data_IF_335487255280
#
_entry.id   IF_335487255280
#
_cell.length_a   1.000
_cell.length_b   1.000
_cell.length_c   1.000
_cell.angle_alpha   90.00
_cell.angle_beta   90.00
_cell.angle_gamma   90.00
#
_symmetry.space_group_name_H-M   'P 1'
#
loop_
_entity.id
_entity.type
_entity.pdbx_description
1 polymer ?
#
# COMPACT_ATOMS: atom_id res chain seq x y z
N UNK A 1 -95.52 -26.88 23.24
CA UNK A 1 -94.73 -27.01 21.72
C UNK A 1 -93.75 -26.87 21.71
N UNK A 2 -92.16 -26.80 22.43
CA UNK A 2 -90.84 -26.32 22.22
C UNK A 2 -90.15 -26.81 20.86
N UNK A 3 -90.18 -25.71 20.19
CA UNK A 3 -88.70 -25.60 19.44
C UNK A 3 -87.52 -25.51 20.25
N UNK A 4 -86.77 -26.68 19.86
CA UNK A 4 -84.90 -26.40 19.69
C UNK A 4 -84.70 -25.61 18.99
N UNK A 5 -83.63 -24.67 19.64
CA UNK A 5 -83.01 -23.94 18.46
C UNK A 5 -81.26 -24.60 18.65
N UNK A 6 -80.72 -25.26 17.46
CA UNK A 6 -79.43 -25.98 17.76
C UNK A 6 -78.69 -25.01 17.09
N UNK A 7 -77.35 -24.56 17.90
CA UNK A 7 -76.13 -23.48 17.74
C UNK A 7 -75.03 -24.07 17.30
N UNK A 8 -74.94 -24.18 16.32
CA UNK A 8 -73.65 -24.77 15.00
C UNK A 8 -72.35 -23.06 15.70
N UNK A 9 -71.19 -24.18 16.64
CA UNK A 9 -69.96 -23.43 16.44
C UNK A 9 -68.92 -23.67 15.53
N UNK A 10 -68.61 -22.57 14.64
CA UNK A 10 -67.88 -22.82 13.93
C UNK A 10 -66.43 -22.29 14.25
N UNK A 11 -65.46 -23.38 14.09
CA UNK A 11 -63.99 -23.22 15.03
C UNK A 11 -63.26 -22.49 13.65
N UNK A 12 -62.54 -21.83 14.24
CA UNK A 12 -61.44 -20.75 12.97
C UNK A 12 -60.36 -21.39 13.53
N UNK A 13 -59.61 -22.33 12.87
CA UNK A 13 -58.44 -22.65 13.06
C UNK A 13 -57.28 -21.61 12.09
N UNK A 14 -56.87 -20.81 12.81
CA UNK A 14 -55.95 -19.83 12.46
C UNK A 14 -54.37 -20.91 12.45
N UNK A 15 -54.03 -20.72 10.91
CA UNK A 15 -52.85 -21.24 11.13
C UNK A 15 -51.82 -20.66 10.93
N UNK A 16 -51.13 -20.10 11.86
CA UNK A 16 -49.88 -19.43 11.81
C UNK A 16 -48.42 -19.80 11.20
N UNK A 17 -48.46 -19.56 10.14
CA UNK A 17 -47.29 -19.93 9.09
C UNK A 17 -45.79 -19.05 10.03
N UNK A 18 -45.23 -19.69 10.66
CA UNK A 18 -43.93 -19.19 11.40
C UNK A 18 -43.18 -19.03 9.69
N UNK A 19 -42.81 -18.22 8.58
CA UNK A 19 -41.40 -17.96 8.33
C UNK A 19 -40.40 -17.58 8.37
N UNK A 20 -39.56 -18.93 9.05
CA UNK A 20 -38.15 -18.89 9.24
C UNK A 20 -37.07 -18.30 7.76
N UNK A 21 -37.06 -17.14 8.12
CA UNK A 21 -36.10 -16.43 7.36
C UNK A 21 -34.91 -17.17 8.07
N UNK A 22 -34.20 -18.03 7.42
CA UNK A 22 -32.70 -18.17 6.88
C UNK A 22 -31.70 -17.57 6.42
N UNK A 23 -31.09 -16.87 7.87
CA UNK A 23 -30.13 -15.93 7.64
C UNK A 23 -28.84 -16.61 6.74
N UNK A 24 -28.87 -16.69 5.19
CA UNK A 24 -27.51 -17.41 5.30
C UNK A 24 -26.45 -16.44 5.46
N UNK A 25 -25.56 -16.77 6.68
CA UNK A 25 -24.45 -16.40 6.89
C UNK A 25 -23.27 -16.72 5.96
N UNK A 26 -23.43 -16.12 5.01
CA UNK A 26 -22.13 -16.26 3.77
C UNK A 26 -20.50 -16.60 4.51
N UNK A 27 -20.39 -17.75 4.37
CA UNK A 27 -18.82 -18.30 4.80
C UNK A 27 -18.17 -17.12 3.93
N UNK A 28 -17.35 -16.27 4.86
CA UNK A 28 -16.25 -15.74 4.15
C UNK A 28 -15.27 -16.96 3.40
N UNK A 29 -14.81 -16.15 2.63
CA UNK A 29 -13.93 -17.39 1.70
C UNK A 29 -12.29 -16.63 1.99
N UNK A 30 -11.72 -17.76 2.64
CA UNK A 30 -10.62 -17.32 3.20
C UNK A 30 -9.64 -16.92 1.34
N UNK A 31 -8.94 -15.70 1.69
CA UNK A 31 -8.45 -15.34 0.73
C UNK A 31 -7.00 -15.97 0.34
N UNK A 32 -7.37 -16.34 -1.04
CA UNK A 32 -6.05 -17.39 -1.75
C UNK A 32 -5.02 -16.31 -2.62
N UNK A 33 -3.76 -16.46 -2.53
CA UNK A 33 -2.76 -16.00 -2.81
C UNK A 33 -2.05 -16.52 -3.68
N UNK A 34 -1.57 -15.78 -4.63
CA UNK A 34 -1.08 -16.02 -6.55
C UNK A 34 0.38 -15.24 -6.44
N UNK A 35 0.70 -16.07 -7.03
CA UNK A 35 1.94 -14.76 -7.54
C UNK A 35 2.31 -14.55 -9.08
N UNK A 36 2.59 -13.62 -9.76
CA UNK A 36 2.93 -13.72 -11.34
C UNK A 36 4.11 -12.53 -11.37
N UNK A 37 4.32 -12.84 -12.37
CA UNK A 37 5.92 -12.40 -12.93
C UNK A 37 5.68 -11.48 -13.95
N UNK A 38 5.77 -10.54 -13.91
CA UNK A 38 5.46 -9.19 -15.50
C UNK A 38 6.45 -8.77 -16.16
N UNK A 39 7.06 -9.06 -17.45
CA UNK A 39 7.77 -8.91 -18.12
C UNK A 39 8.02 -7.15 -18.39
N UNK A 40 9.22 -6.62 -18.41
CA UNK A 40 8.44 -5.44 -18.61
C UNK A 40 10.03 -4.81 -19.52
N UNK A 41 10.39 -3.75 -20.34
CA UNK A 41 11.55 -3.47 -20.47
C UNK A 41 12.06 -2.30 -19.42
N UNK A 42 13.27 -2.33 -19.18
CA UNK A 42 13.72 -1.31 -18.03
C UNK A 42 14.09 -0.36 -18.62
N UNK A 43 13.18 0.79 -18.06
CA UNK A 43 13.89 2.00 -18.12
C UNK A 43 14.89 2.59 -16.86
N UNK A 44 15.29 1.67 -15.98
CA UNK A 44 15.84 2.46 -14.60
C UNK A 44 17.07 2.05 -15.37
N UNK A 45 18.36 3.07 -14.66
CA UNK A 45 19.69 3.72 -15.44
C UNK A 45 20.10 2.10 -15.28
N UNK A 46 20.43 1.64 -14.17
CA UNK A 46 21.33 0.58 -13.78
C UNK A 46 20.97 -0.64 -15.06
N UNK A 47 19.31 -0.74 -15.24
CA UNK A 47 19.07 -1.67 -16.09
C UNK A 47 18.50 -1.32 -17.74
N UNK A 48 18.79 -0.39 -17.98
CA UNK A 48 17.84 0.13 -18.75
C UNK A 48 18.32 -0.52 -20.08
N UNK A 49 16.94 -0.75 -21.03
CA UNK A 49 16.86 -1.55 -22.11
C UNK A 49 17.23 -3.32 -21.52
N UNK A 50 17.27 -3.85 -20.61
CA UNK A 50 17.12 -5.06 -20.41
C UNK A 50 15.75 -5.33 -20.18
N UNK A 51 15.10 -6.57 -20.23
CA UNK A 51 13.68 -7.21 -19.82
C UNK A 51 14.07 -7.63 -18.67
N UNK A 52 13.65 -7.49 -17.82
CA UNK A 52 13.83 -7.23 -15.82
C UNK A 52 12.18 -8.14 -15.96
N UNK A 53 12.23 -8.96 -14.84
CA UNK A 53 11.27 -9.39 -13.71
C UNK A 53 10.47 -8.70 -12.63
N UNK A 54 9.09 -8.17 -12.78
CA UNK A 54 8.53 -7.70 -11.65
C UNK A 54 7.40 -9.01 -10.94
N UNK A 55 7.83 -8.49 -9.84
CA UNK A 55 7.16 -9.92 -8.74
C UNK A 55 5.71 -9.13 -8.61
N UNK A 56 4.82 -9.76 -8.66
CA UNK A 56 3.09 -9.54 -8.25
C UNK A 56 2.52 -10.48 -7.76
N UNK A 57 2.03 -9.81 -6.22
CA UNK A 57 1.22 -10.88 -5.17
C UNK A 57 -0.06 -10.78 -5.83
N UNK A 58 -0.99 -11.80 -5.51
CA UNK A 58 -2.05 -11.58 -5.63
C UNK A 58 -3.01 -11.92 -4.28
N UNK A 59 -3.39 -11.63 -3.41
CA UNK A 59 -4.43 -11.63 -2.72
C UNK A 59 -6.24 -11.66 -2.91
N UNK A 60 -7.08 -12.50 -3.02
CA UNK A 60 -7.77 -12.64 -3.97
C UNK A 60 -8.87 -13.62 -2.89
N UNK A 61 -10.24 -13.59 -3.06
CA UNK A 61 -11.28 -14.77 -2.88
C UNK A 61 -11.31 -15.45 -4.40
N UNK A 62 -12.32 -16.42 -3.61
CA UNK A 62 -12.38 -17.76 -4.78
C UNK A 62 -13.34 -16.80 -5.65
N UNK A 63 -14.10 -15.71 -5.93
CA UNK A 63 -14.65 -15.18 -6.16
C UNK A 63 -15.18 -13.73 -6.34
N UNK A 64 -14.26 -13.08 -6.75
CA UNK A 64 -14.16 -11.45 -6.30
C UNK A 64 -15.63 -10.92 -7.19
N UNK A 65 -16.18 -9.95 -6.46
CA UNK A 65 -17.15 -9.55 -6.74
C UNK A 65 -17.31 -8.18 -7.60
N UNK A 66 -15.74 -7.19 -7.25
CA UNK A 66 -15.53 -6.24 -7.80
C UNK A 66 -14.63 -6.38 -8.94
N UNK A 67 -15.18 -5.30 -9.81
CA UNK A 67 -14.77 -5.92 -11.57
C UNK A 67 -13.11 -5.36 -11.64
N UNK A 68 -13.16 -3.90 -10.46
CA UNK A 68 -11.85 -2.95 -11.25
C UNK A 68 -10.88 -3.32 -9.65
N UNK A 69 -9.79 -4.24 -10.19
CA UNK A 69 -9.00 -4.76 -9.43
C UNK A 69 -8.30 -3.07 -8.64
N UNK A 70 -7.51 -4.00 -7.51
CA UNK A 70 -6.73 -3.39 -7.09
C UNK A 70 -5.05 -2.96 -6.67
N UNK A 71 -4.31 -2.62 -7.46
CA UNK A 71 -3.01 -2.09 -7.15
C UNK A 71 -2.19 -1.66 -5.72
N UNK A 72 -1.33 -2.30 -5.02
CA UNK A 72 -0.91 -1.58 -3.61
C UNK A 72 0.59 -1.45 -4.51
N UNK A 73 1.47 -0.25 -4.27
CA UNK A 73 2.47 -0.13 -4.22
C UNK A 73 3.00 0.65 -3.22
N UNK A 74 4.33 0.04 -2.79
CA UNK A 74 5.21 0.32 -1.60
C UNK A 74 5.96 1.61 -1.34
N UNK A 75 6.27 1.94 -0.39
CA UNK A 75 6.94 3.00 -0.45
C UNK A 75 8.66 2.64 -0.46
N UNK A 76 9.96 3.57 0.34
CA UNK A 76 11.09 3.26 0.29
C UNK A 76 11.27 1.98 1.18
N UNK A 77 12.41 1.57 0.64
CA UNK A 77 12.87 0.40 1.30
C UNK A 77 11.82 -1.10 2.09
N UNK A 78 10.81 -0.79 1.96
CA UNK A 78 10.27 -2.09 2.22
C UNK A 78 9.44 -2.63 0.83
N UNK A 79 9.18 -3.82 0.58
CA UNK A 79 8.36 -4.99 -0.40
C UNK A 79 7.17 -4.76 -0.39
N UNK A 80 6.67 -4.71 -1.22
CA UNK A 80 4.78 -4.65 -1.47
C UNK A 80 3.91 -6.09 -0.47
N UNK A 81 5.20 -6.68 -0.63
CA UNK A 81 4.06 -7.73 0.37
C UNK A 81 4.25 -8.03 1.78
N UNK A 82 5.69 -6.95 1.50
CA UNK A 82 5.78 -7.02 3.81
C UNK A 82 5.08 -6.09 3.83
N UNK A 83 4.56 -4.86 2.94
CA UNK A 83 4.20 -3.87 3.14
C UNK A 83 2.34 -4.38 3.43
N UNK A 84 1.78 -4.60 2.70
CA UNK A 84 0.27 -4.75 2.66
C UNK A 84 0.22 -6.67 3.05
N UNK A 85 0.63 -7.57 2.64
CA UNK A 85 0.41 -8.81 2.92
C UNK A 85 1.25 -9.32 3.95
N UNK A 86 1.74 -9.00 4.96
CA UNK A 86 1.84 -9.32 6.16
C UNK A 86 1.35 -10.69 7.07
N UNK A 87 2.05 -12.07 6.99
CA UNK A 87 1.54 -12.89 7.88
C UNK A 87 1.09 -13.07 9.22
N UNK A 88 0.47 -11.88 9.14
CA UNK A 88 -0.41 -12.11 10.94
C UNK A 88 -1.90 -11.64 10.40
N UNK A 89 -2.12 -12.60 11.32
CA UNK A 89 -3.95 -12.54 11.05
C UNK A 89 -4.43 -10.94 11.83
N UNK A 90 -5.14 -9.90 10.58
CA UNK A 90 -6.17 -8.73 10.72
C UNK A 90 -4.92 -7.88 10.51
N UNK A 91 -3.83 -7.86 9.60
CA UNK A 91 -2.97 -7.11 9.49
C UNK A 91 -2.51 -6.80 8.05
N UNK A 92 -2.61 -8.10 7.39
CA UNK A 92 -2.90 -8.15 5.63
C UNK A 92 -4.14 -7.00 5.02
N UNK A 93 -3.74 -5.80 4.68
CA UNK A 93 -4.68 -4.68 4.06
C UNK A 93 -5.22 -5.44 2.94
N UNK A 94 -4.10 -6.23 2.44
CA UNK A 94 -4.99 -6.88 1.02
C UNK A 94 -5.82 -8.23 1.36
N UNK A 95 -5.79 -8.84 2.60
CA UNK A 95 -6.82 -9.86 2.27
C UNK A 95 -7.93 -9.25 3.23
N UNK A 96 -7.43 -7.80 3.69
CA UNK A 96 -9.02 -6.83 4.24
C UNK A 96 -9.86 -6.63 2.89
N UNK A 97 -9.56 -5.99 2.03
CA UNK A 97 -9.97 -5.67 0.81
C UNK A 97 -10.59 -6.95 0.13
N UNK A 98 -9.71 -8.51 0.23
CA UNK A 98 -10.00 -9.50 -0.58
C UNK A 98 -11.43 -9.69 -0.05
N UNK A 99 -11.22 -10.07 1.37
CA UNK A 99 -12.41 -10.60 1.82
C UNK A 99 -14.18 -9.45 1.64
N UNK A 100 -13.61 -8.53 1.01
CA UNK A 100 -14.89 -7.96 0.49
C UNK A 100 -15.04 -7.41 -0.26
N UNK A 101 -14.28 -8.53 -1.58
CA UNK A 101 -14.90 -8.67 -3.12
C UNK A 101 -13.80 -8.31 -3.72
N UNK A 102 -12.54 -7.62 -3.46
CA UNK A 102 -11.71 -6.75 -4.33
C UNK A 102 -10.84 -7.90 -5.02
N UNK A 103 -10.18 -7.92 -5.98
CA UNK A 103 -8.88 -8.80 -6.52
C UNK A 103 -7.95 -7.53 -6.54
N UNK A 104 -7.21 -7.79 -5.16
CA UNK A 104 -5.78 -6.84 -4.88
C UNK A 104 -4.29 -7.70 -5.22
N UNK A 105 -3.67 -7.05 -5.63
CA UNK A 105 -2.34 -7.03 -6.19
C UNK A 105 -1.40 -5.97 -5.79
N UNK A 106 0.17 -6.32 -5.38
CA UNK A 106 0.87 -5.83 -5.03
C UNK A 106 2.36 -6.08 -5.59
N UNK A 107 3.21 -5.27 -6.10
CA UNK A 107 4.21 -4.99 -7.00
C UNK A 107 5.36 -4.51 -6.69
N UNK A 108 6.62 -5.33 -6.61
CA UNK A 108 7.72 -4.83 -6.32
C UNK A 108 8.32 -4.18 -7.16
N UNK A 109 8.48 -2.59 -6.93
CA UNK A 109 9.61 -2.16 -7.96
C UNK A 109 10.87 -2.99 -8.45
N UNK A 110 11.33 -2.44 -9.51
CA UNK A 110 12.66 -3.00 -9.62
C UNK A 110 13.92 -2.43 -8.44
N UNK A 111 14.47 -3.52 -8.42
CA UNK A 111 15.40 -3.42 -7.09
C UNK A 111 14.70 -3.73 -5.77
N UNK A 112 13.39 -3.85 -5.82
CA UNK A 112 12.93 -4.47 -4.19
C UNK A 112 12.37 -5.96 -4.36
N UNK A 113 12.23 -6.15 -2.88
CA UNK A 113 11.71 -7.48 -2.77
C UNK A 113 12.17 -9.10 -3.56
N UNK A 114 11.27 -9.50 -4.37
CA UNK A 114 11.43 -10.51 -5.13
C UNK A 114 11.32 -9.75 -6.51
N UNK A 115 11.25 -9.07 -7.02
CA UNK A 115 11.82 -8.21 -8.52
C UNK A 115 12.92 -8.30 -8.64
N UNK A 116 13.40 -8.07 -9.84
CA UNK A 116 14.71 -8.43 -10.42
C UNK A 116 15.22 -7.13 -9.97
N UNK A 117 16.60 -7.07 -9.03
CA UNK A 117 17.90 -6.60 -8.91
C UNK A 117 18.81 -6.54 -9.49
N UNK A 118 19.19 -5.06 -9.68
CA UNK A 118 20.58 -4.57 -10.43
C UNK A 118 21.56 -5.16 -10.10
N UNK A 119 22.02 -5.75 -10.23
CA UNK A 119 23.51 -5.97 -10.27
C UNK A 119 24.26 -5.31 -9.00
N UNK A 120 25.07 -4.52 -9.20
CA UNK A 120 25.66 -3.18 -8.40
C UNK A 120 24.55 -3.43 -6.36
N UNK A 121 23.15 -3.82 -6.88
CA UNK A 121 22.85 -3.72 -5.10
C UNK A 121 23.30 -4.93 -4.32
N UNK A 122 24.46 -6.08 -5.56
CA UNK A 122 24.85 -7.24 -4.54
C UNK A 122 26.69 -6.87 -4.21
N UNK A 123 26.45 -5.44 -4.11
CA UNK A 123 28.37 -4.99 -4.01
C UNK A 123 27.81 -3.81 -2.69
N UNK A 124 28.47 -4.58 -1.82
CA UNK A 124 28.50 -3.58 -0.48
C UNK A 124 29.09 -2.53 -0.74
N UNK A 125 29.97 -2.12 -1.72
CA UNK A 125 30.74 -0.64 -2.09
C UNK A 125 29.91 0.42 -2.48
N UNK A 126 28.74 0.10 -2.91
CA UNK A 126 27.99 1.07 -3.06
C UNK A 126 26.63 1.29 -1.72
N UNK A 127 27.17 0.95 -0.57
CA UNK A 127 26.69 1.31 0.21
C UNK A 127 27.43 2.86 0.73
N UNK A 128 26.72 3.62 1.50
CA UNK A 128 27.58 5.15 2.16
C UNK A 128 28.96 4.56 2.64
N UNK A 129 29.63 4.75 3.12
CA UNK A 129 30.79 4.78 3.88
C UNK A 129 30.55 4.05 5.40
N UNK A 130 29.74 5.72 5.76
CA UNK A 130 29.20 5.35 6.96
C UNK A 130 28.86 3.81 7.38
N UNK A 131 27.69 3.40 6.56
CA UNK A 131 27.19 2.05 6.90
C UNK A 131 27.81 0.50 6.50
N UNK A 132 28.99 1.12 5.64
CA UNK A 132 30.00 -0.13 5.55
C UNK A 132 30.50 -0.49 6.72
N UNK A 133 31.38 0.87 7.09
CA UNK A 133 31.57 0.49 8.38
C UNK A 133 31.15 0.34 9.67
N UNK A 134 29.50 0.44 9.90
CA UNK A 134 29.38 -0.19 11.12
C UNK A 134 28.78 -1.34 10.36
N UNK A 135 28.47 -2.37 9.38
CA UNK A 135 27.80 -3.17 9.05
C UNK A 135 29.14 -4.42 9.30
N UNK A 136 30.18 -3.72 8.57
CA UNK A 136 31.70 -4.31 7.98
C UNK A 136 32.81 -4.12 8.45
N UNK A 137 32.48 -3.35 9.27
CA UNK A 137 34.17 -2.51 9.97
C UNK A 137 35.12 -1.79 8.97
N UNK A 138 35.11 -2.09 7.83
CA UNK A 138 35.63 -1.41 6.70
C UNK A 138 34.94 -1.12 5.88
N UNK A 139 35.65 0.17 5.08
CA UNK A 139 34.42 0.69 3.39
C UNK A 139 35.77 0.21 2.28
N UNK A 140 34.95 0.37 1.41
CA UNK A 140 35.95 -0.04 0.08
C UNK A 140 35.16 1.30 -1.04
N UNK A 141 35.68 1.42 -2.32
CA UNK A 141 34.94 2.95 -3.08
C UNK A 141 33.84 2.40 -3.68
N UNK A 142 32.72 3.30 -3.82
CA UNK A 142 31.74 2.63 -4.54
C UNK A 142 32.22 2.77 -6.33
N UNK A 143 31.33 1.44 -6.86
CA UNK A 143 31.36 0.92 -8.30
C UNK A 143 30.44 2.11 -8.79
N UNK A 144 28.83 2.58 -8.14
CA UNK A 144 28.01 3.37 -8.69
C UNK A 144 27.93 4.42 -8.29
N UNK A 145 27.96 5.62 -8.78
CA UNK A 145 28.20 6.77 -7.68
C UNK A 145 26.73 7.91 -8.42
N UNK A 146 25.34 6.45 -8.77
CA UNK A 146 24.19 7.54 -8.75
C UNK A 146 23.43 6.30 -8.12
N UNK A 147 21.57 7.11 -8.12
CA UNK A 147 20.69 6.13 -7.74
C UNK A 147 20.25 5.36 -9.79
N UNK A 148 20.17 3.92 -8.77
CA UNK A 148 19.73 2.79 -9.74
C UNK A 148 18.59 2.42 -9.91
N UNK A 149 17.65 3.50 -9.66
CA UNK A 149 16.51 3.40 -10.63
C UNK A 149 15.99 5.02 -9.98
N UNK A 150 14.99 5.23 -11.19
CA UNK A 150 14.42 6.78 -10.97
C UNK A 150 13.17 6.43 -10.88
N UNK A 151 12.33 8.35 -10.33
CA UNK A 151 10.85 8.05 -10.39
C UNK A 151 10.07 7.73 -11.53
N UNK A 152 10.81 8.06 -12.58
CA UNK A 152 10.25 7.40 -14.28
C UNK A 152 10.31 6.12 -14.43
N UNK A 153 11.42 5.46 -13.86
CA UNK A 153 11.42 3.81 -13.87
C UNK A 153 10.35 3.49 -13.13
N UNK A 154 9.87 3.89 -11.65
CA UNK A 154 9.57 3.46 -10.59
C UNK A 154 7.30 3.55 -11.97
N UNK A 155 7.06 4.33 -12.21
CA UNK A 155 6.28 4.56 -13.41
C UNK A 155 5.77 3.88 -14.55
N UNK A 156 7.21 3.46 -15.13
CA UNK A 156 7.05 2.62 -16.06
C UNK A 156 6.51 1.18 -15.63
N UNK A 157 7.43 0.83 -14.17
CA UNK A 157 7.56 -0.44 -13.64
C UNK A 157 5.50 -0.53 -13.14
N UNK A 158 4.74 0.22 -12.85
CA UNK A 158 3.53 0.36 -12.65
C UNK A 158 2.67 0.66 -13.64
N UNK A 159 2.98 1.00 -15.01
CA UNK A 159 2.44 0.98 -15.95
C UNK A 159 2.51 -0.15 -16.68
N UNK A 160 3.65 -0.84 -16.37
CA UNK A 160 3.86 -2.40 -17.25
C UNK A 160 2.76 -3.43 -15.87
N UNK A 161 2.60 -3.30 -15.09
CA UNK A 161 1.58 -4.18 -14.05
C UNK A 161 0.20 -3.66 -13.67
N UNK A 162 0.05 -2.25 -14.06
CA UNK A 162 -1.51 -1.94 -14.81
C UNK A 162 -1.79 -2.65 -15.93
N UNK A 163 -1.14 -2.66 -17.07
CA UNK A 163 -1.74 -2.98 -18.04
C UNK A 163 -2.17 -4.84 -18.35
N UNK A 164 -0.78 -5.13 -17.46
CA UNK A 164 -0.90 -6.26 -17.48
C UNK A 164 -2.50 -6.61 -16.20
N UNK A 165 -2.94 -5.89 -15.55
CA UNK A 165 -4.08 -6.05 -14.50
C UNK A 165 -5.13 -5.76 -15.24
N UNK A 166 -5.26 -4.88 -16.12
CA UNK A 166 -6.66 -4.34 -17.16
C UNK A 166 -6.61 -5.24 -18.16
N UNK A 167 -5.36 -5.78 -18.81
CA UNK A 167 -5.63 -7.25 -19.52
C UNK A 167 -6.35 -8.92 -18.83
N UNK A 168 -6.01 -8.80 -18.00
CA UNK A 168 -6.63 -10.12 -17.09
C UNK A 168 -7.38 -9.91 -16.79
N UNK A 169 -8.16 -8.84 -16.29
CA UNK A 169 -9.75 -8.26 -15.90
C UNK A 169 -10.63 -8.03 -16.77
N UNK A 170 -9.96 -7.25 -18.16
CA UNK A 170 -10.62 -7.06 -19.11
C UNK A 170 -11.39 -5.65 -18.96
N UNK A 171 -10.91 -5.07 -17.98
CA UNK A 171 -11.06 -3.77 -17.50
C UNK A 171 -10.39 -2.54 -18.09
N UNK A 172 -10.60 -1.10 -18.10
CA UNK A 172 -10.34 -0.38 -19.03
C UNK A 172 -9.19 0.48 -17.50
N UNK A 173 -9.45 0.51 -16.13
CA UNK A 173 -8.89 0.99 -15.50
C UNK A 173 -8.61 0.14 -14.27
N UNK A 174 -7.47 0.55 -12.93
CA UNK A 174 -7.48 0.27 -12.12
C UNK A 174 -7.54 0.96 -10.63
N UNK A 175 -7.78 0.18 -9.83
CA UNK A 175 -7.16 1.37 -8.23
C UNK A 175 -6.03 1.23 -7.83
N UNK A 176 -5.24 2.12 -7.50
CA UNK A 176 -4.31 2.14 -6.90
C UNK A 176 -4.49 2.45 -5.23
N UNK A 177 -3.29 1.82 -4.47
CA UNK A 177 -3.19 2.01 -2.75
C UNK A 177 -1.73 2.17 -2.83
N UNK A 178 -1.14 3.39 -2.49
CA UNK A 178 -0.13 3.46 -2.34
C UNK A 178 0.82 3.76 -0.64
N UNK A 179 1.71 4.10 -0.06
CA UNK A 179 2.35 4.01 1.24
C UNK A 179 3.79 4.88 1.18
N UNK A 180 3.33 5.80 1.85
CA UNK A 180 5.06 6.16 1.89
C UNK A 180 5.23 7.16 0.50
N UNK A 181 6.41 6.65 0.15
CA UNK A 181 7.09 7.11 -1.39
C UNK A 181 5.94 6.45 -2.63
N UNK A 182 5.16 5.62 -1.74
CA UNK A 182 4.07 5.36 -2.84
C UNK A 182 3.10 6.01 -3.02
N UNK A 183 3.43 7.21 -2.41
CA UNK A 183 2.59 8.39 -2.66
C UNK A 183 2.82 9.10 -4.36
N UNK A 184 4.43 9.60 -4.44
CA UNK A 184 4.64 10.31 -5.67
C UNK A 184 4.80 9.06 -6.83
N UNK A 185 4.87 7.85 -6.33
CA UNK A 185 4.65 6.48 -7.31
C UNK A 185 2.96 6.77 -7.90
N UNK A 186 1.93 6.40 -7.29
CA UNK A 186 0.84 6.00 -7.54
C UNK A 186 0.45 7.43 -8.21
N UNK A 187 0.39 8.52 -7.08
CA UNK A 187 -0.18 10.14 -7.76
C UNK A 187 0.40 10.35 -8.82
N UNK A 188 1.83 10.37 -8.97
CA UNK A 188 2.62 11.12 -10.20
C UNK A 188 2.06 9.87 -11.46
N UNK A 189 2.16 7.97 -11.38
CA UNK A 189 1.42 7.89 -12.38
C UNK A 189 -0.11 8.17 -12.89
N UNK A 190 -0.64 8.37 -11.89
CA UNK A 190 -2.43 8.81 -12.25
C UNK A 190 -2.19 9.93 -12.59
N UNK A 191 -1.43 10.75 -12.35
CA UNK A 191 -1.17 12.05 -12.87
C UNK A 191 -1.64 12.15 -14.43
N UNK A 192 -0.41 10.92 -15.07
CA UNK A 192 0.12 11.06 -16.51
C UNK A 192 -0.89 9.91 -17.14
N UNK A 193 -1.57 8.94 -16.19
CA UNK A 193 -2.30 7.76 -16.95
C UNK A 193 -3.77 7.70 -16.41
N UNK A 194 -4.46 9.30 -16.05
CA UNK A 194 -5.70 9.51 -15.51
C UNK A 194 -6.94 8.46 -16.62
N UNK A 195 -6.64 8.32 -17.54
CA UNK A 195 -7.64 7.22 -18.30
C UNK A 195 -7.63 5.66 -17.43
N UNK A 196 -6.08 4.95 -16.94
CA UNK A 196 -6.32 4.04 -16.66
C UNK A 196 -6.51 3.86 -15.30
N UNK A 197 -6.29 4.81 -14.36
CA UNK A 197 -6.76 5.04 -12.75
C UNK A 197 -8.07 5.38 -12.54
N UNK A 198 -9.06 4.63 -11.80
CA UNK A 198 -10.14 4.61 -11.26
C UNK A 198 -10.08 6.03 -10.30
N UNK A 199 -9.07 5.48 -9.41
CA UNK A 199 -9.16 6.13 -7.93
C UNK A 199 -7.82 5.52 -7.07
N UNK A 200 -7.57 6.45 -6.48
CA UNK A 200 -6.89 6.74 -5.53
C UNK A 200 -6.41 6.64 -3.72
N UNK A 201 -6.26 5.38 -3.26
CA UNK A 201 -5.28 5.73 -1.56
C UNK A 201 -4.19 5.38 -1.61
N UNK A 202 -3.91 6.65 -0.60
CA UNK A 202 -2.54 6.68 -0.08
C UNK A 202 -2.42 7.16 1.55
N UNK A 203 -1.66 6.37 2.05
CA UNK A 203 -1.02 6.18 3.77
C UNK A 203 -0.23 6.87 3.64
N UNK A 204 0.27 7.84 4.03
CA UNK A 204 1.59 8.98 4.53
C UNK A 204 2.40 9.16 3.38
N UNK A 205 1.52 9.87 2.52
CA UNK A 205 1.89 10.08 1.26
C UNK A 205 3.69 11.35 1.27
N UNK A 206 4.45 10.68 0.17
CA UNK A 206 5.65 11.91 0.39
C UNK A 206 5.31 12.66 -0.34
N UNK A 207 5.72 14.01 0.47
CA UNK A 207 5.51 15.24 -0.31
C UNK A 207 6.13 16.20 0.73
N UNK A 208 6.61 17.45 -0.22
CA UNK A 208 6.63 18.96 0.36
C UNK A 208 6.86 19.55 -0.63
N UNK A 209 5.93 20.92 -0.73
CA UNK A 209 5.66 21.76 -1.49
C UNK A 209 6.84 22.77 -1.55
N UNK A 210 7.74 22.82 -0.96
CA UNK A 210 9.18 23.73 -1.09
C UNK A 210 9.86 22.92 -1.20
N UNK A 211 10.08 21.82 -1.83
CA UNK A 211 11.41 20.87 -2.37
C UNK A 211 11.44 21.46 -3.91
N UNK A 212 12.61 21.68 -4.26
CA UNK A 212 12.95 21.45 -5.87
C UNK A 212 12.86 21.15 -6.74
N UNK A 213 12.27 21.03 -7.64
CA UNK A 213 11.87 20.68 -8.49
C UNK A 213 12.55 19.97 -9.41
N UNK A 214 12.94 18.60 -9.39
CA UNK A 214 14.10 17.52 -10.04
C UNK A 214 13.40 16.58 -11.18
N UNK A 215 13.66 16.69 -12.32
CA UNK A 215 13.11 15.95 -13.25
C UNK A 215 12.94 14.81 -12.75
N UNK A 216 11.96 13.70 -13.64
CA UNK A 216 11.70 12.39 -12.45
C UNK A 216 12.47 10.96 -12.85
N UNK A 217 12.94 11.37 -14.15
CA UNK A 217 13.93 10.25 -14.73
C UNK A 217 15.93 11.07 -14.50
N UNK A 218 16.08 11.81 -13.84
CA UNK A 218 17.50 12.61 -13.12
C UNK A 218 17.79 11.66 -12.15
N UNK A 219 19.24 10.73 -12.32
CA UNK A 219 19.82 9.63 -11.47
C UNK A 219 19.96 10.87 -10.49
N UNK A 220 20.11 10.69 -8.94
CA UNK A 220 20.28 11.29 -8.01
C UNK A 220 22.03 10.94 -7.57
N UNK A 221 23.11 11.75 -8.08
CA UNK A 221 24.26 11.28 -7.12
C UNK A 221 24.75 11.23 -5.78
N UNK A 222 25.61 10.51 -5.63
CA UNK A 222 26.14 9.59 -4.10
C UNK A 222 25.15 8.06 -4.12
N UNK A 223 24.81 7.80 -2.86
CA UNK A 223 25.33 6.17 -2.13
C UNK A 223 23.90 6.18 -2.97
N UNK A 224 24.14 5.06 -3.88
CA UNK A 224 23.28 3.94 -4.72
C UNK A 224 21.81 2.94 -4.27
N UNK A 225 22.61 2.88 -3.13
CA UNK A 225 21.68 1.57 -2.41
C UNK A 225 21.55 2.21 -0.72
N UNK A 226 20.76 1.83 0.26
CA UNK A 226 20.43 1.76 1.27
C UNK A 226 19.85 0.97 1.96
N UNK A 227 20.91 0.16 3.58
CA UNK A 227 20.37 -0.51 3.56
C UNK A 227 19.63 -0.13 5.47
N UNK A 228 19.30 -1.08 6.34
CA UNK A 228 18.31 -0.81 7.36
C UNK A 228 18.35 -2.10 8.28
N UNK A 229 18.69 -1.67 9.30
CA UNK A 229 19.12 -3.12 10.80
C UNK A 229 17.87 -2.88 11.29
N UNK A 230 17.85 -4.31 11.64
CA UNK A 230 16.42 -4.79 13.21
C UNK A 230 16.52 -3.60 14.03
N UNK A 231 17.56 -3.11 14.78
CA UNK A 231 17.60 -2.18 15.10
C UNK A 231 17.33 -1.06 15.05
N UNK A 232 17.32 -0.08 13.67
CA UNK A 232 17.10 0.83 12.76
C UNK A 232 15.71 0.99 13.02
N UNK A 233 15.05 -0.01 12.20
CA UNK A 233 13.93 -0.40 11.85
C UNK A 233 12.78 -0.35 13.18
N UNK A 234 13.81 -1.08 14.42
CA UNK A 234 12.19 -0.76 15.69
C UNK A 234 12.89 0.36 15.97
N UNK A 235 13.87 0.98 16.42
CA UNK A 235 14.21 2.35 16.87
C UNK A 235 13.33 3.35 16.14
N UNK A 236 13.09 3.51 14.82
CA UNK A 236 12.35 4.49 14.53
C UNK A 236 10.84 4.18 14.01
N UNK A 237 10.81 3.10 14.40
CA UNK A 237 8.61 2.59 14.74
C UNK A 237 8.77 3.10 16.18
N UNK A 238 9.67 2.97 17.37
CA UNK A 238 9.34 3.44 18.37
C UNK A 238 9.34 4.98 18.39
N UNK A 239 9.79 5.30 18.20
CA UNK A 239 10.35 6.65 18.20
C UNK A 239 8.93 7.28 17.72
N UNK A 240 8.17 6.83 16.99
CA UNK A 240 6.73 7.33 16.54
C UNK A 240 5.71 6.59 16.97
N UNK A 241 5.82 5.84 17.82
CA UNK A 241 4.76 5.21 18.63
C UNK A 241 4.38 5.62 20.19
N UNK A 242 4.25 7.01 20.26
CA UNK A 242 3.88 7.67 21.94
C UNK A 242 2.82 7.02 22.65
N UNK A 243 1.71 6.54 21.92
CA UNK A 243 0.07 5.80 22.78
C UNK A 243 0.58 4.45 23.28
N UNK A 244 0.26 4.14 24.61
CA UNK A 244 0.36 2.94 24.89
C UNK A 244 -0.27 1.59 24.37
N UNK A 245 0.84 0.18 23.84
CA UNK A 245 0.45 -0.54 23.03
C UNK A 245 -0.77 -0.20 21.70
N UNK A 246 0.39 0.84 21.33
CA UNK A 246 0.56 1.49 19.61
C UNK A 246 0.46 0.30 18.26
N UNK A 247 1.39 -1.00 18.64
CA UNK A 247 1.54 -1.79 18.03
C UNK A 247 2.05 -3.34 18.84
N UNK A 248 2.06 -4.37 18.22
CA UNK A 248 2.68 -5.61 18.81
C UNK A 248 3.69 -6.11 18.67
N UNK A 249 4.43 -6.00 19.21
CA UNK A 249 6.12 -6.87 18.87
C UNK A 249 6.23 -8.44 17.98
N UNK A 250 4.82 -8.52 18.39
CA UNK A 250 5.10 -9.95 16.91
C UNK A 250 4.85 -9.80 15.55
N UNK A 251 4.07 -8.53 15.63
CA UNK A 251 4.06 -7.74 14.12
C UNK A 251 5.17 -7.18 13.42
N UNK A 252 5.54 -6.61 14.43
CA UNK A 252 6.51 -6.21 14.35
C UNK A 252 8.30 -7.10 13.97
N UNK A 253 8.54 -8.22 14.97
CA UNK A 253 8.94 -9.32 14.46
C UNK A 253 8.84 -10.03 13.41
N UNK A 254 7.44 -10.35 12.69
CA UNK A 254 6.46 -10.52 11.48
C UNK A 254 7.64 -9.80 10.45
N UNK A 255 7.25 -8.31 10.09
CA UNK A 255 7.41 -7.69 9.15
C UNK A 255 8.95 -7.55 8.93
N UNK A 256 9.82 -7.70 10.08
CA UNK A 256 11.15 -7.96 9.80
C UNK A 256 11.72 -8.93 9.58
N UNK A 257 11.33 -10.17 9.80
CA UNK A 257 11.60 -11.47 9.18
C UNK A 257 11.43 -11.23 7.52
N UNK A 258 9.74 -11.33 7.15
CA UNK A 258 9.59 -10.91 6.06
C UNK A 258 10.11 -10.09 5.58
N UNK A 259 10.70 -8.83 5.51
CA UNK A 259 12.26 -7.66 4.79
C UNK A 259 13.18 -8.38 4.81
N UNK A 260 13.64 -9.65 5.72
CA UNK A 260 14.83 -10.46 5.32
C UNK A 260 14.87 -11.60 4.33
N UNK A 261 13.51 -12.34 4.30
CA UNK A 261 13.48 -13.42 3.56
C UNK A 261 13.13 -12.80 2.27
N UNK A 262 12.64 -11.42 1.91
CA UNK A 262 12.86 -10.49 0.07
C UNK A 262 14.02 -10.47 -0.48
N UNK A 263 15.25 -10.51 0.58
CA UNK A 263 16.51 -9.65 0.48
C UNK A 263 17.06 -11.17 0.82
N UNK A 264 17.38 -12.23 0.28
CA UNK A 264 18.34 -12.97 1.21
C UNK A 264 20.01 -12.66 0.91
N UNK A 265 20.42 -11.88 -0.01
CA UNK A 265 21.78 -10.99 0.39
C UNK A 265 21.94 -10.26 1.50
N UNK A 266 21.20 -9.17 1.52
CA UNK A 266 20.97 -8.23 2.76
C UNK A 266 20.77 -8.90 3.93
N UNK A 267 20.22 -10.03 4.52
CA UNK A 267 20.26 -10.86 5.13
C UNK A 267 21.06 -11.72 5.52
N UNK A 268 22.53 -11.72 4.72
CA UNK A 268 23.38 -12.08 5.38
C UNK A 268 25.01 -11.06 5.30
N UNK A 269 24.57 -9.84 5.40
CA UNK A 269 25.45 -8.84 5.24
C UNK A 269 25.11 -8.35 6.75
N UNK A 270 26.44 -8.17 8.03
CA UNK A 270 26.49 -7.92 9.34
C UNK A 270 25.72 -8.97 9.81
N UNK A 271 24.55 -7.28 10.61
CA UNK A 271 23.55 -8.30 11.53
C UNK A 271 22.45 -9.10 11.13
N UNK A 272 22.37 -9.00 9.70
CA UNK A 272 21.39 -9.36 8.64
C UNK A 272 20.77 -7.97 8.43
N UNK A 273 20.46 -7.37 7.47
CA UNK A 273 20.13 -5.97 6.95
C UNK A 273 18.77 -6.23 5.51
N UNK A 274 17.71 -5.64 5.34
CA UNK A 274 17.61 -5.62 4.23
C UNK A 274 17.68 -4.30 3.49
N UNK A 275 17.93 -3.98 2.34
CA UNK A 275 18.42 -2.98 1.23
C UNK A 275 17.49 -2.73 0.21
N UNK A 276 17.66 -1.65 -0.21
CA UNK A 276 16.66 -0.92 -1.36
C UNK A 276 17.71 0.05 -2.13
N UNK A 277 17.65 0.22 -2.93
CA UNK A 277 17.62 1.08 -4.22
C UNK A 277 17.48 2.34 -3.51
N UNK A 278 18.25 3.60 -3.59
CA UNK A 278 17.92 5.13 -3.20
C UNK A 278 17.20 5.43 -4.57
N UNK A 279 15.47 5.85 -4.35
CA UNK A 279 14.97 6.26 -5.17
C UNK A 279 14.56 7.93 -5.04
N UNK A 280 14.67 8.70 -5.91
CA UNK A 280 14.39 10.11 -5.65
C UNK A 280 12.88 10.31 -5.78
N UNK A 281 12.39 11.22 -4.69
CA UNK A 281 11.04 11.56 -4.77
C UNK A 281 10.54 12.46 -5.50
N UNK A 282 11.42 13.01 -6.86
CA UNK A 282 11.64 13.75 -7.47
C UNK A 282 10.28 13.49 -8.85
N UNK A 283 10.31 14.46 -9.66
CA UNK A 283 8.99 14.71 -10.99
C UNK A 283 7.76 14.42 -9.71
N UNK A 284 6.89 14.87 -9.13
CA UNK A 284 6.13 15.23 -8.53
C UNK A 284 5.77 16.56 -7.47
N UNK A 285 5.88 17.80 -8.08
CA UNK A 285 5.99 19.29 -7.95
C UNK A 285 4.33 19.51 -7.49
N UNK A 286 4.59 20.42 -6.81
CA UNK A 286 3.25 21.52 -6.66
C UNK A 286 2.53 21.32 -7.84
N UNK A 287 3.15 21.69 -9.16
CA UNK A 287 2.50 21.62 -10.18
C UNK A 287 1.47 20.12 -10.73
N UNK A 288 1.97 19.46 -10.92
CA UNK A 288 1.57 18.13 -11.10
C UNK A 288 0.79 17.55 -9.97
N UNK A 289 0.77 17.87 -8.99
CA UNK A 289 0.00 17.86 -7.57
C UNK A 289 -1.33 18.67 -7.87
N UNK A 290 -0.91 19.80 -8.35
CA UNK A 290 -2.59 20.31 -8.46
C UNK A 290 -3.16 20.61 -9.70
N UNK A 291 -2.10 19.55 -10.89
CA UNK A 291 -3.05 19.12 -12.29
C UNK A 291 -3.71 17.42 -11.67
N UNK A 292 -3.29 16.95 -10.74
CA UNK A 292 -3.88 15.78 -10.65
C UNK A 292 -5.74 15.86 -10.40
N UNK A 293 -6.28 14.71 -11.32
CA UNK A 293 -8.04 15.53 -11.05
C UNK A 293 -8.24 13.55 -10.38
N UNK A 294 -7.75 12.79 -10.81
CA UNK A 294 -8.11 11.69 -10.24
C UNK A 294 -8.75 11.48 -8.73
N UNK A 295 -10.44 10.79 -8.20
CA UNK A 295 -10.59 10.45 -6.65
C UNK A 295 -9.64 10.27 -5.72
N UNK A 296 -9.17 10.47 -4.77
CA UNK A 296 -7.74 10.39 -4.41
C UNK A 296 -8.36 10.38 -2.16
N UNK A 297 -8.34 9.55 -1.59
CA UNK A 297 -8.11 9.36 -0.19
C UNK A 297 -7.33 9.40 0.12
N UNK A 298 -6.37 10.41 1.07
CA UNK A 298 -5.32 10.55 1.52
C UNK A 298 -5.58 10.25 3.19
N UNK A 299 -4.21 9.01 3.92
CA UNK A 299 -4.41 9.16 5.13
C UNK A 299 -2.98 9.56 6.10
N UNK A 300 -3.22 9.66 7.22
CA UNK A 300 -2.29 10.36 7.75
C UNK A 300 -2.30 9.87 9.24
N UNK A 301 -1.15 9.33 9.89
CA UNK A 301 -0.95 9.07 11.39
C UNK A 301 -0.42 9.80 11.72
N UNK A 302 -1.24 10.06 13.10
CA UNK A 302 -1.11 11.54 13.72
C UNK A 302 0.11 11.98 14.52
N UNK A 303 1.05 10.37 14.73
CA UNK A 303 2.43 10.25 15.48
C UNK A 303 3.08 9.98 14.89
N UNK A 304 2.94 10.23 12.93
CA UNK A 304 4.00 9.65 12.20
C UNK A 304 4.96 10.99 12.07
N UNK A 305 6.61 10.46 12.30
CA UNK A 305 7.57 11.47 12.64
C UNK A 305 8.14 11.36 11.42
N UNK A 306 8.49 10.60 10.07
CA UNK A 306 8.69 9.86 8.76
C UNK A 306 8.20 11.42 7.64
N UNK A 307 6.61 11.21 7.74
CA UNK A 307 5.88 11.49 6.81
C UNK A 307 5.07 12.72 7.66
N UNK A 308 5.26 13.44 8.03
CA UNK A 308 4.16 14.18 9.11
C UNK A 308 3.45 14.73 8.67
N UNK A 309 2.15 14.55 9.71
CA UNK A 309 0.73 14.84 9.51
C UNK A 309 0.70 16.07 8.62
N UNK A 310 0.92 17.00 8.77
CA UNK A 310 1.16 18.56 8.43
C UNK A 310 1.31 18.72 6.82
N UNK A 311 2.70 17.55 6.31
CA UNK A 311 2.84 17.51 4.94
C UNK A 311 1.27 16.63 3.83
N UNK A 312 1.28 15.81 5.01
CA UNK A 312 -0.33 15.28 4.18
C UNK A 312 -1.47 15.96 3.70
N UNK A 313 -1.80 17.17 5.19
CA UNK A 313 -2.64 18.84 4.88
C UNK A 313 -2.28 19.28 3.67
N UNK A 314 -0.85 19.57 3.65
CA UNK A 314 -0.12 20.43 2.69
C UNK A 314 -0.61 19.91 1.02
N UNK A 315 -0.79 18.31 0.88
CA UNK A 315 -0.48 17.42 -0.15
C UNK A 315 -2.68 17.65 -0.44
N UNK A 316 -3.58 17.85 0.55
CA UNK A 316 -4.55 17.60 0.53
C UNK A 316 -5.04 18.75 0.10
N UNK A 317 -4.43 19.96 0.65
CA UNK A 317 -4.78 21.40 -0.08
C UNK A 317 -4.69 22.10 -1.60
N UNK A 318 -3.16 20.82 -1.86
CA UNK A 318 -2.71 21.60 -3.47
C UNK A 318 -3.21 20.44 -4.49
N UNK A 319 -3.82 19.12 -3.88
CA UNK A 319 -4.33 18.30 -4.64
C UNK A 319 -5.33 18.86 -5.30
N UNK A 320 -5.07 18.87 -6.79
CA UNK A 320 -6.29 19.71 -8.06
C UNK A 320 -7.67 18.73 -7.69
N UNK A 321 -7.54 17.40 -7.62
CA UNK A 321 -8.81 16.37 -7.55
C UNK A 321 -10.17 17.20 -6.85
N UNK A 322 -11.68 17.20 -7.35
CA UNK A 322 -12.44 17.58 -6.66
C UNK A 322 -13.38 16.81 -5.86
N UNK A 323 -12.61 15.26 -6.20
CA UNK A 323 -13.08 13.97 -5.33
C UNK A 323 -12.26 13.81 -4.58
N UNK A 324 -12.25 14.43 -3.69
CA UNK A 324 -10.54 13.87 -2.40
C UNK A 324 -11.26 14.07 -0.74
N UNK A 325 -10.71 13.21 -0.14
CA UNK A 325 -11.16 12.26 1.42
C UNK A 325 -9.37 12.68 1.82
N UNK A 326 -9.77 13.53 3.08
CA UNK A 326 -8.68 13.17 4.50
C UNK A 326 -9.13 12.58 5.65
N UNK A 327 -8.27 11.48 5.91
CA UNK A 327 -8.09 11.02 7.36
C UNK A 327 -7.18 10.68 7.96
N UNK A 328 -7.63 11.39 9.43
CA UNK A 328 -6.20 11.50 10.25
C UNK A 328 -6.48 10.56 11.22
N UNK A 329 -5.65 9.45 11.38
CA UNK A 329 -5.45 8.39 12.20
C UNK A 329 -4.79 8.78 13.70
N UNK A 330 -5.95 9.03 14.94
CA UNK A 330 -5.36 8.95 15.52
C UNK A 330 -4.39 7.71 16.69
N UNK A 331 -3.17 7.66 17.74
CA UNK A 331 -2.28 7.01 17.67
C UNK A 331 -1.86 5.78 16.59
N UNK A 332 -1.24 6.48 15.16
CA UNK A 332 -1.00 5.70 14.27
C UNK A 332 -0.08 6.41 13.78
N UNK A 333 1.48 6.16 13.30
CA UNK A 333 2.65 6.63 13.20
C UNK A 333 2.74 5.89 11.21
N UNK A 334 3.36 6.10 10.91
CA UNK A 334 4.21 5.90 9.68
C UNK A 334 4.10 4.65 9.58
N UNK A 335 3.87 3.55 10.25
CA UNK A 335 3.44 2.66 10.21
C UNK A 335 2.20 1.79 10.51
N UNK A 336 0.78 2.93 10.18
CA UNK A 336 -0.21 2.56 10.73
C UNK A 336 -1.08 1.36 10.15
N UNK A 337 -0.48 0.58 9.35
CA UNK A 337 -1.01 -0.68 8.62
C UNK A 337 -0.65 -2.06 9.42
N UNK A 338 0.50 -1.43 10.22
CA UNK A 338 0.87 -2.47 10.94
C UNK A 338 0.69 -2.83 12.44
N UNK A 339 0.09 -1.15 12.97
CA UNK A 339 -0.41 -0.66 14.37
C UNK A 339 -1.76 -1.73 14.74
N UNK A 340 -1.81 -1.28 15.62
CA UNK A 340 -3.39 -1.31 16.70
C UNK A 340 -4.43 -0.67 15.84
N UNK A 341 -5.47 -0.93 15.50
CA UNK A 341 -6.26 -0.09 14.91
C UNK A 341 -6.16 0.16 13.21
N UNK A 342 -5.11 -0.64 13.06
CA UNK A 342 -5.10 -0.45 11.44
C UNK A 342 -6.33 -1.24 10.20
N UNK A 343 -7.46 -1.57 10.71
CA UNK A 343 -8.58 -1.82 10.63
C UNK A 343 -9.13 -0.61 10.05
N UNK A 344 -9.40 0.61 10.99
CA UNK A 344 -9.86 1.63 10.63
C UNK A 344 -8.91 2.62 9.32
N UNK A 345 -7.97 2.04 8.83
CA UNK A 345 -7.15 2.31 7.39
C UNK A 345 -8.23 1.74 6.42
N UNK A 346 -8.14 0.24 6.77
CA UNK A 346 -8.46 -0.52 5.66
C UNK A 346 -9.66 -0.30 5.60
N UNK A 347 -10.96 -0.01 6.51
CA UNK A 347 -12.65 0.45 6.22
C UNK A 347 -12.22 1.63 5.56
N UNK A 348 -11.89 2.65 6.02
CA UNK A 348 -11.66 3.89 5.23
C UNK A 348 -11.25 4.12 3.44
N UNK A 349 -10.47 2.75 3.46
CA UNK A 349 -9.77 2.34 2.29
C UNK A 349 -10.78 1.70 1.30
N UNK A 350 -11.36 0.77 2.10
CA UNK A 350 -12.58 -0.35 1.42
C UNK A 350 -13.91 0.54 0.74
N UNK A 351 -14.48 1.51 1.67
CA UNK A 351 -15.11 2.69 1.83
C UNK A 351 -14.96 3.62 0.29
N UNK A 352 -13.58 3.90 0.13
CA UNK A 352 -12.89 4.86 -0.74
C UNK A 352 -13.16 3.98 -2.40
N UNK A 353 -12.79 2.82 -2.34
CA UNK A 353 -12.40 2.15 -3.59
C UNK A 353 -13.62 1.34 -4.19
N UNK A 354 -14.56 1.51 -3.02
CA UNK A 354 -16.11 0.73 -3.69
C UNK A 354 -16.22 1.87 -4.32
N UNK A 355 -17.41 2.79 -3.15
CA UNK A 355 -17.75 3.97 -3.66
C UNK A 355 -17.32 5.66 -3.98
N UNK A 356 -15.97 5.47 -3.84
CA UNK A 356 -15.23 6.63 -3.75
C UNK A 356 -16.19 7.88 -2.93
N UNK A 357 -16.70 7.27 -2.00
CA UNK A 357 -16.86 8.23 -0.85
C UNK A 357 -15.96 7.61 0.64
N UNK A 358 -16.13 8.52 1.67
CA UNK A 358 -16.06 8.25 2.94
C UNK A 358 -17.15 9.03 3.82
N UNK A 359 -17.81 7.71 4.74
CA UNK A 359 -19.06 8.00 5.39
C UNK A 359 -19.96 9.09 4.53
N UNK A 360 -19.92 8.50 3.32
CA UNK A 360 -20.82 9.06 2.12
C UNK A 360 -20.53 10.24 1.69
N UNK A 361 -19.13 10.51 1.84
CA UNK A 361 -18.68 12.29 1.76
C UNK A 361 -17.40 12.05 0.41
N UNK A 362 -17.68 12.64 -0.90
CA UNK A 362 -16.63 12.58 -1.91
C UNK A 362 -15.65 13.83 -1.60
N UNK A 363 -15.71 14.86 -0.43
CA UNK A 363 -15.04 15.61 -0.01
C UNK A 363 -14.77 15.46 1.92
N UNK A 364 -13.61 15.95 2.00
CA UNK A 364 -13.73 16.50 3.51
C UNK A 364 -12.59 16.12 4.32
N UNK A 365 -12.21 16.29 6.08
CA UNK A 365 -11.19 15.69 6.71
C UNK A 365 -11.82 14.95 7.91
N UNK A 366 -11.59 14.04 8.09
CA UNK A 366 -12.03 12.65 8.82
C UNK A 366 -11.11 12.42 10.24
N UNK A 367 -11.43 12.93 11.27
CA UNK A 367 -10.22 12.35 12.36
C UNK A 367 -10.70 10.72 12.87
N UNK A 368 -10.02 9.81 12.72
CA UNK A 368 -10.50 8.46 13.51
C UNK A 368 -9.96 8.52 14.35
N UNK A 369 -10.63 8.30 15.39
CA UNK A 369 -10.40 7.94 17.11
C UNK A 369 -9.84 6.83 17.24
N UNK A 370 -9.06 6.58 18.26
CA UNK A 370 -8.16 5.14 18.67
C UNK A 370 -9.20 4.54 19.61
N UNK A 371 -9.75 3.06 19.40
CA UNK A 371 -10.45 2.44 21.00
C UNK A 371 -9.74 2.81 21.76
N UNK A 372 -10.18 3.39 22.67
CA UNK A 372 -9.53 4.16 24.11
C UNK A 372 -9.06 2.19 24.94
#
# INVERSE_FOLDING_TARGET
>A
MQQRIKSVAHSISSAVVLLLSAATVSAQSVPVRHEHQVMVQSTAPATAGQAIELYVREVSSSAPTEAIPVLFVHGAGTPAEVAFDVPVAGYSWMAYLAERGFATYATDMTGYGRSQRPAPMADRCNLSEEQQIQEFGDACAATVATALTTMESDWHDIDAVVDFLRAKHGVDQVKLVGWSQGGPRTLGYAHGHADKVASVVVLAPAYNRNAAATAADAPIAGTAITKQSQQDFLTQWNGQAPCMNQYDPVVATAVWNEMLASDPIGATWGSGVRRAPRVPTFGWTPTEVAATTVPVLLAAGLTDGQVRPDRVRELYADIGSSSKVLVELECASHNAMWEHGAERLFDASYQWLHDTTYDGKTSGTFVLKSAN
#
